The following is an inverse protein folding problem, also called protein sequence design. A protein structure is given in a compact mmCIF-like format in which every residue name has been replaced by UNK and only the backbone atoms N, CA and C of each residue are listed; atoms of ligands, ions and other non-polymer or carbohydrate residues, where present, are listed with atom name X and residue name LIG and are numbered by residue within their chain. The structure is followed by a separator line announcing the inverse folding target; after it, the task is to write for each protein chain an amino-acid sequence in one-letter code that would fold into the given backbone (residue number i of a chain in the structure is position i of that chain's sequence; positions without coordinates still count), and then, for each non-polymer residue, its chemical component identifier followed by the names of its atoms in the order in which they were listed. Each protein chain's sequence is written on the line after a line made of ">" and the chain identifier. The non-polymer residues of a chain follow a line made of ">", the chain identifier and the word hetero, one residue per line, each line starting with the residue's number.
data_IF_551956928931
#
_entry.id   IF_551956928931
#
_cell.length_a   1.000
_cell.length_b   1.000
_cell.length_c   1.000
_cell.angle_alpha   90.00
_cell.angle_beta   90.00
_cell.angle_gamma   90.00
#
_symmetry.space_group_name_H-M   'P 1'
#
loop_
_entity.id
_entity.type
_entity.pdbx_description
1 polymer ?
#
# COMPACT_ATOMS: atom_id res chain seq x y z
N UNK A 1 -17.42 -3.82 -10.15
CA UNK A 1 -18.54 -2.65 -9.84
C UNK A 1 -19.11 -2.99 -9.00
N UNK A 2 -20.25 -4.01 -8.81
CA UNK A 2 -21.42 -4.40 -8.03
C UNK A 2 -20.61 -4.44 -6.96
N UNK A 3 -19.98 -5.03 -6.20
CA UNK A 3 -18.88 -5.19 -5.16
C UNK A 3 -18.25 -3.93 -4.49
N UNK A 4 -18.30 -2.82 -5.37
CA UNK A 4 -18.13 -1.29 -4.63
C UNK A 4 -19.43 -0.75 -4.13
N UNK A 5 -20.56 -0.95 -5.26
CA UNK A 5 -21.62 -0.35 -4.80
C UNK A 5 -22.19 -0.97 -3.38
N UNK A 6 -22.34 -2.19 -3.14
CA UNK A 6 -22.03 -3.14 -2.08
C UNK A 6 -21.14 -2.50 -0.59
N UNK A 7 -19.98 -2.41 -1.27
CA UNK A 7 -19.50 -2.01 0.37
C UNK A 7 -19.81 -0.17 0.54
N UNK A 8 -19.72 0.38 -0.88
CA UNK A 8 -20.06 1.80 -0.49
C UNK A 8 -21.66 2.14 0.87
N UNK A 9 -22.41 0.98 0.71
CA UNK A 9 -23.59 0.76 1.35
C UNK A 9 -23.37 -0.15 2.88
N UNK A 10 -22.39 -0.70 2.88
CA UNK A 10 -22.19 -1.15 3.85
C UNK A 10 -20.99 -0.01 5.12
N UNK A 11 -20.94 1.38 4.23
CA UNK A 11 -20.09 2.33 5.21
C UNK A 11 -21.07 3.21 5.22
N UNK A 12 -22.01 3.42 4.60
CA UNK A 12 -23.20 3.82 4.95
C UNK A 12 -23.79 3.71 6.04
N UNK A 13 -24.83 2.44 6.35
CA UNK A 13 -25.38 1.87 7.30
C UNK A 13 -24.11 1.59 8.57
N UNK A 14 -22.77 1.30 8.41
CA UNK A 14 -21.67 0.91 9.73
C UNK A 14 -20.71 2.04 10.04
N UNK A 15 -20.61 3.28 9.14
CA UNK A 15 -19.53 4.49 9.23
C UNK A 15 -19.87 5.83 8.88
N UNK A 16 -20.74 6.09 9.02
CA UNK A 16 -21.90 7.44 8.88
C UNK A 16 -20.99 7.92 7.38
N UNK A 17 -21.08 7.58 6.22
CA UNK A 17 -20.75 7.52 4.97
C UNK A 17 -22.02 8.25 4.53
N UNK A 18 -22.68 9.19 3.69
CA UNK A 18 -23.85 9.78 3.58
C UNK A 18 -23.48 9.44 1.83
N UNK A 19 -24.49 8.52 0.93
CA UNK A 19 -24.24 8.39 -0.54
C UNK A 19 -24.91 9.55 -1.27
N UNK A 20 -25.80 10.14 -0.64
CA UNK A 20 -26.41 11.38 -1.04
C UNK A 20 -25.38 12.25 -1.56
N UNK A 21 -24.63 12.81 -0.20
CA UNK A 21 -23.43 13.64 -0.58
C UNK A 21 -22.43 13.63 -1.52
N UNK A 22 -22.52 11.90 -1.24
CA UNK A 22 -20.85 12.17 -2.35
C UNK A 22 -21.19 11.75 -3.75
N UNK A 23 -22.84 11.52 -4.38
CA UNK A 23 -22.88 11.59 -5.80
C UNK A 23 -22.84 13.06 -6.22
N UNK A 24 -22.85 14.40 -5.44
CA UNK A 24 -22.51 15.75 -5.85
C UNK A 24 -20.83 15.77 -5.69
N UNK A 25 -20.40 15.17 -4.81
CA UNK A 25 -18.89 15.79 -4.22
C UNK A 25 -17.93 15.68 -5.60
N UNK A 26 -17.81 16.57 -5.92
CA UNK A 26 -17.16 16.42 -7.03
C UNK A 26 -15.62 15.76 -7.20
N UNK A 27 -14.81 15.59 -5.85
CA UNK A 27 -13.46 15.46 -5.57
C UNK A 27 -13.67 13.86 -5.24
N UNK A 28 -14.89 13.09 -4.66
CA UNK A 28 -15.08 11.78 -4.82
C UNK A 28 -15.00 10.96 -6.21
N UNK A 29 -16.21 12.35 -6.87
CA UNK A 29 -16.28 11.35 -8.40
C UNK A 29 -15.16 11.18 -9.39
N UNK A 30 -14.54 12.59 -9.07
CA UNK A 30 -12.66 12.27 -10.16
C UNK A 30 -11.84 11.27 -9.32
N UNK A 31 -11.97 10.81 -8.14
CA UNK A 31 -11.48 9.44 -7.61
C UNK A 31 -11.68 8.39 -7.96
N UNK A 32 -13.15 8.00 -7.91
CA UNK A 32 -13.85 7.11 -8.57
C UNK A 32 -13.75 6.62 -10.08
N UNK A 33 -14.08 8.16 -10.84
CA UNK A 33 -13.04 7.94 -12.37
C UNK A 33 -11.81 7.50 -12.64
N UNK A 34 -10.73 8.18 -11.88
CA UNK A 34 -9.49 8.01 -11.78
C UNK A 34 -9.51 6.20 -11.47
N UNK A 35 -9.68 5.82 -10.55
CA UNK A 35 -9.50 4.82 -9.66
C UNK A 35 -10.29 3.37 -10.86
N UNK A 36 -11.15 3.44 -11.39
CA UNK A 36 -11.82 2.78 -11.95
C UNK A 36 -11.11 3.22 -13.45
N UNK A 37 -10.50 4.05 -13.92
CA UNK A 37 -9.64 3.91 -15.01
C UNK A 37 -8.51 3.08 -14.90
N UNK A 38 -7.84 3.39 -13.81
CA UNK A 38 -6.89 2.48 -13.43
C UNK A 38 -7.44 0.79 -13.71
N UNK A 39 -7.94 0.36 -12.82
CA UNK A 39 -8.36 -0.42 -12.71
C UNK A 39 -8.83 -1.25 -14.05
N UNK A 40 -9.66 -0.71 -14.99
CA UNK A 40 -10.21 -1.80 -16.05
C UNK A 40 -8.30 -1.66 -16.98
N UNK A 41 -7.62 -1.12 -16.88
CA UNK A 41 -5.79 -1.54 -17.61
C UNK A 41 -5.30 -2.45 -16.95
N UNK A 42 -6.00 -3.09 -15.77
CA UNK A 42 -4.71 -3.48 -15.26
C UNK A 42 -5.62 -5.28 -14.66
N UNK A 43 -4.52 -6.09 -14.38
CA UNK A 43 -5.41 -7.35 -14.48
C UNK A 43 -4.66 -8.04 -13.22
N UNK A 44 -4.07 -7.01 -12.90
CA UNK A 44 -3.68 -7.86 -11.18
C UNK A 44 -4.28 -7.72 -9.76
N UNK A 45 -5.17 -8.71 -9.63
CA UNK A 45 -5.95 -8.68 -8.55
C UNK A 45 -5.39 -7.75 -7.47
N UNK A 46 -4.48 -7.36 -6.48
CA UNK A 46 -4.14 -7.29 -5.47
C UNK A 46 -4.15 -5.15 -5.80
N UNK A 47 -3.94 -5.07 -7.36
CA UNK A 47 -4.02 -3.30 -7.57
C UNK A 47 -4.97 -3.36 -7.96
N UNK A 48 -5.96 -4.01 -8.37
CA UNK A 48 -7.75 -3.85 -7.98
C UNK A 48 -8.50 -3.61 -6.96
N UNK A 49 -7.65 -4.35 -5.73
CA UNK A 49 -8.35 -4.36 -4.70
C UNK A 49 -8.03 -2.98 -3.83
N UNK A 50 -6.42 -2.72 -4.39
CA UNK A 50 -5.94 -1.14 -3.63
C UNK A 50 -6.56 -0.26 -4.55
N UNK A 51 -6.96 -0.01 -5.79
CA UNK A 51 -8.07 0.91 -6.23
C UNK A 51 -9.29 0.70 -5.78
N UNK A 52 -10.18 -0.37 -5.36
CA UNK A 52 -11.64 -0.51 -4.65
C UNK A 52 -11.32 0.61 -3.50
N UNK A 53 -9.99 0.08 -2.62
CA UNK A 53 -10.46 0.40 -1.40
C UNK A 53 -9.99 2.08 -0.92
N UNK A 54 -9.48 2.40 -1.96
CA UNK A 54 -9.02 4.03 -2.03
C UNK A 54 -10.18 4.73 -2.82
N UNK A 55 -11.02 3.76 -3.27
CA UNK A 55 -12.62 4.66 -3.72
C UNK A 55 -13.14 4.36 -2.02
N UNK A 56 -13.32 3.12 -1.76
CA UNK A 56 -14.10 3.41 -0.06
C UNK A 56 -13.21 4.08 0.83
N UNK A 57 -12.05 4.64 0.74
CA UNK A 57 -10.98 5.66 1.95
C UNK A 57 -11.77 6.81 1.67
N UNK A 58 -11.93 7.20 0.40
CA UNK A 58 -12.00 8.77 -0.38
C UNK A 58 -13.73 8.90 0.22
N UNK A 59 -14.53 7.89 0.41
CA UNK A 59 -15.98 8.09 0.57
C UNK A 59 -16.26 8.10 2.19
N UNK A 60 -14.66 8.11 3.31
CA UNK A 60 -15.00 8.32 4.46
C UNK A 60 -14.97 9.96 5.01
N UNK A 61 -15.50 10.00 6.56
CA UNK A 61 -15.80 11.38 6.34
C UNK A 61 -14.37 12.04 6.60
N UNK A 62 -13.19 11.76 6.51
CA UNK A 62 -11.80 12.68 6.52
C UNK A 62 -10.85 11.73 5.47
N UNK A 63 -11.47 11.72 4.44
CA UNK A 63 -10.31 10.83 3.47
C UNK A 63 -9.16 11.96 3.06
N UNK A 64 -7.89 11.36 2.67
CA UNK A 64 -6.52 12.45 2.31
C UNK A 64 -7.19 13.52 1.36
N UNK A 65 -6.42 14.80 1.30
CA UNK A 65 -6.81 15.74 0.76
C UNK A 65 -6.71 15.23 -1.05
N UNK A 66 -7.78 16.04 -1.58
CA UNK A 66 -7.81 15.58 -3.32
C UNK A 66 -6.21 15.42 -4.02
N UNK A 67 -5.11 16.53 -3.36
CA UNK A 67 -4.27 16.13 -4.40
C UNK A 67 -3.23 14.78 -4.02
N UNK A 68 -3.54 14.50 -2.59
CA UNK A 68 -3.19 13.33 -2.03
C UNK A 68 -3.75 12.04 -2.88
N UNK A 69 -5.19 12.19 -2.38
CA UNK A 69 -5.66 10.86 -3.64
C UNK A 69 -5.38 10.63 -4.95
N UNK A 70 -5.28 11.98 -5.74
CA UNK A 70 -4.54 11.58 -6.91
C UNK A 70 -3.03 11.25 -7.28
N UNK A 71 -2.42 11.64 -6.32
CA UNK A 71 -1.06 10.92 -6.16
C UNK A 71 -0.70 9.63 -6.06
N UNK A 72 -1.93 9.17 -5.13
CA UNK A 72 -1.53 7.44 -4.73
C UNK A 72 -2.11 6.94 -6.04
N UNK A 73 -3.28 7.26 -6.08
CA UNK A 73 -4.08 6.44 -7.37
C UNK A 73 -3.23 6.65 -8.61
N UNK A 74 -2.18 8.01 -8.97
CA UNK A 74 -0.78 7.67 -9.78
C UNK A 74 0.39 6.70 -9.58
N UNK A 75 0.28 6.60 -8.06
CA UNK A 75 1.57 5.49 -7.56
C UNK A 75 1.24 3.91 -7.68
N UNK A 76 -0.30 3.95 -7.63
CA UNK A 76 -0.84 2.58 -7.95
C UNK A 76 -1.02 1.99 -9.29
N UNK A 77 -1.60 3.42 -10.47
CA UNK A 77 -0.83 2.55 -11.48
C UNK A 77 0.22 2.48 -12.18
N UNK A 78 1.42 3.59 -12.28
CA UNK A 78 2.95 3.46 -11.93
C UNK A 78 3.29 2.21 -11.05
N UNK A 79 3.09 1.55 -10.02
CA UNK A 79 3.28 0.53 -9.82
C UNK A 79 3.19 -1.33 -10.21
N UNK A 80 4.14 -1.87 -9.89
CA UNK A 80 3.91 -3.50 -9.66
C UNK A 80 3.48 -3.61 -8.56
N UNK A 81 3.15 -4.90 -8.36
CA UNK A 81 2.36 -5.71 -7.00
C UNK A 81 3.77 -5.58 -6.23
N UNK A 82 5.06 -5.58 -6.98
CA UNK A 82 5.89 -5.93 -6.00
C UNK A 82 5.89 -4.41 -4.78
N UNK A 83 6.46 -3.16 -5.35
CA UNK A 83 6.00 -1.92 -4.27
C UNK A 83 4.92 -1.76 -3.74
N UNK A 84 3.53 -2.61 -3.56
CA UNK A 84 2.83 -2.99 -2.52
C UNK A 84 3.02 -3.80 -1.26
N UNK A 85 3.50 -4.84 -1.93
CA UNK A 85 4.40 -6.16 -1.08
C UNK A 85 5.06 -5.62 -0.24
N UNK A 86 6.28 -4.91 -0.81
CA UNK A 86 7.55 -4.52 -0.22
C UNK A 86 7.47 -3.63 0.95
N UNK A 87 6.22 -2.65 0.50
CA UNK A 87 5.67 -1.43 1.16
C UNK A 87 4.80 -1.90 2.52
N UNK A 88 3.87 -2.85 1.92
CA UNK A 88 3.24 -3.28 3.34
C UNK A 88 4.29 -4.01 4.24
N UNK A 89 5.06 -4.94 3.33
CA UNK A 89 6.05 -5.83 4.59
C UNK A 89 7.22 -4.93 5.60
N UNK A 90 7.43 -3.44 5.09
CA UNK A 90 8.45 -3.04 5.59
C UNK A 90 7.96 -1.76 6.44
N UNK A 91 6.04 -1.49 6.11
CA UNK A 91 5.49 -0.60 7.43
C UNK A 91 5.69 -1.21 8.80
N UNK A 92 4.98 -2.46 8.78
CA UNK A 92 5.02 -3.34 10.37
C UNK A 92 5.79 -4.55 9.91
N UNK A 93 7.11 -4.99 10.38
CA UNK A 93 7.74 -6.53 9.84
C UNK A 93 6.44 -7.64 11.12
N UNK A 94 6.82 -7.58 11.92
CA UNK A 94 6.37 -8.11 13.16
C UNK A 94 5.06 -8.49 12.75
N UNK A 95 3.95 -7.30 12.85
CA UNK A 95 2.74 -7.37 11.89
C UNK A 95 2.30 -8.66 10.52
N UNK A 96 3.14 -8.56 9.80
CA UNK A 96 3.09 -9.00 8.47
C UNK A 96 3.70 -10.39 9.13
N UNK A 97 5.03 -10.67 9.78
CA UNK A 97 4.78 -11.61 10.05
C UNK A 97 3.81 -12.15 10.52
N UNK A 98 3.11 -12.06 11.59
CA UNK A 98 1.66 -12.58 12.41
C UNK A 98 0.88 -13.03 11.41
N UNK A 99 0.62 -12.10 10.40
CA UNK A 99 -0.59 -12.24 9.40
C UNK A 99 0.17 -13.47 8.42
N UNK A 100 1.31 -13.77 7.89
CA UNK A 100 1.67 -14.63 7.05
C UNK A 100 2.35 -16.13 7.99
N UNK A 101 1.82 -16.11 9.11
CA UNK A 101 2.86 -17.51 9.86
C UNK A 101 3.88 -17.56 9.64
N UNK A 102 5.06 -16.01 9.67
CA UNK A 102 6.41 -16.18 9.34
C UNK A 102 7.66 -16.09 10.35
N UNK A 103 8.38 -16.73 10.49
CA UNK A 103 9.87 -16.48 11.82
C UNK A 103 10.68 -15.58 10.51
N UNK A 104 10.70 -14.55 11.10
CA UNK A 104 11.96 -14.09 10.36
C UNK A 104 13.43 -14.82 10.87
N UNK A 105 14.24 -14.45 10.70
CA UNK A 105 15.90 -15.67 10.82
C UNK A 105 16.27 -14.57 11.79
N UNK A 106 16.52 -15.59 12.96
CA UNK A 106 17.41 -15.09 13.91
C UNK A 106 18.81 -14.25 14.02
N UNK A 107 18.92 -13.24 13.64
CA UNK A 107 19.92 -12.61 13.79
C UNK A 107 20.72 -11.22 14.47
N UNK A 108 21.88 -11.55 14.78
CA UNK A 108 22.49 -10.18 15.39
C UNK A 108 22.62 -9.26 14.57
N UNK A 109 23.14 -8.87 13.70
CA UNK A 109 23.18 -8.58 12.58
C UNK A 109 22.73 -8.62 11.47
N UNK A 110 22.03 -7.96 10.51
CA UNK A 110 21.38 -8.14 9.56
C UNK A 110 21.03 -6.79 8.46
N UNK A 111 20.81 -7.21 7.14
CA UNK A 111 20.00 -5.72 6.48
C UNK A 111 18.32 -6.45 5.94
N UNK A 112 17.97 -5.49 5.43
CA UNK A 112 16.09 -5.00 4.86
C UNK A 112 16.31 -6.41 3.66
N UNK A 113 17.62 -6.40 2.95
CA UNK A 113 17.37 -7.62 1.87
C UNK A 113 17.00 -9.13 2.38
N UNK A 114 17.60 -9.50 3.33
CA UNK A 114 17.47 -10.88 4.34
C UNK A 114 16.12 -10.48 4.59
N UNK A 115 15.41 -9.80 5.22
CA UNK A 115 13.97 -9.79 5.70
C UNK A 115 13.13 -9.99 4.23
N UNK A 116 13.61 -9.09 3.52
CA UNK A 116 12.85 -9.55 1.82
C UNK A 116 12.99 -11.01 1.80
N UNK A 117 14.21 -11.16 1.21
CA UNK A 117 14.03 -12.69 0.76
C UNK A 117 13.45 -14.17 1.78
N UNK A 118 13.76 -13.28 2.52
CA UNK A 118 13.20 -14.65 4.08
C UNK A 118 11.51 -14.23 3.97
N UNK A 119 11.24 -13.05 3.66
CA UNK A 119 9.79 -12.78 3.54
C UNK A 119 8.62 -13.61 2.00
N UNK A 120 9.79 -13.29 1.57
CA UNK A 120 9.65 -13.55 -0.57
C UNK A 120 10.47 -14.63 -1.04
N UNK A 121 10.68 -15.81 -0.51
CA UNK A 121 11.85 -16.53 -0.93
C UNK A 121 11.90 -16.56 -2.49
N UNK A 122 10.87 -16.03 -3.45
CA UNK A 122 10.92 -16.33 -4.90
C UNK A 122 11.63 -15.12 -5.80
N UNK A 123 12.03 -13.69 -4.45
CA UNK A 123 13.12 -12.84 -5.00
C UNK A 123 14.40 -13.34 -4.62
N UNK A 124 14.48 -14.55 -4.04
CA UNK A 124 15.94 -14.97 -3.74
C UNK A 124 16.51 -15.04 -5.45
N UNK A 125 17.92 -14.53 -5.87
CA UNK A 125 18.60 -14.16 -6.63
C UNK A 125 18.17 -13.20 -7.84
N UNK A 126 16.67 -12.66 -7.41
CA UNK A 126 16.14 -11.19 -8.38
C UNK A 126 16.96 -10.02 -7.57
N UNK A 127 18.10 -10.33 -7.16
CA UNK A 127 18.41 -8.97 -6.74
C UNK A 127 18.29 -7.15 -7.56
N UNK A 128 18.73 -7.38 -8.80
CA UNK A 128 18.38 -6.38 -9.86
C UNK A 128 16.74 -5.95 -10.08
N UNK A 129 15.51 -6.79 -9.86
CA UNK A 129 14.74 -6.24 -10.17
C UNK A 129 14.47 -5.88 -8.17
N UNK A 130 14.35 -6.19 -7.42
CA UNK A 130 13.81 -5.46 -5.97
C UNK A 130 14.48 -4.69 -5.14
N UNK A 131 15.92 -4.43 -5.83
CA UNK A 131 16.71 -3.30 -5.86
C UNK A 131 16.12 -1.55 -6.64
N UNK A 132 15.38 -1.99 -8.01
CA UNK A 132 14.46 -1.08 -8.82
C UNK A 132 13.53 -0.96 -7.98
N UNK A 133 12.47 -1.66 -7.80
CA UNK A 133 11.63 -1.64 -6.90
C UNK A 133 11.57 -0.80 -5.54
N UNK A 134 12.47 -1.04 -4.82
CA UNK A 134 13.25 -0.36 -3.92
C UNK A 134 13.38 0.62 -3.58
N UNK A 135 13.70 1.18 -4.62
CA UNK A 135 14.74 2.31 -5.37
C UNK A 135 13.00 3.40 -5.75
N UNK A 136 12.42 2.75 -6.40
CA UNK A 136 11.45 3.33 -6.61
C UNK A 136 10.41 3.61 -5.84
N UNK A 137 9.99 3.21 -4.52
CA UNK A 137 9.58 3.66 -3.12
C UNK A 137 10.34 4.43 -2.77
N UNK A 138 11.95 4.35 -2.69
CA UNK A 138 12.49 5.65 -2.16
C UNK A 138 12.60 6.94 -2.81
N UNK A 139 12.51 7.05 -3.86
CA UNK A 139 12.59 8.07 -4.72
C UNK A 139 11.32 8.71 -4.75
N UNK A 140 10.19 7.95 -4.45
CA UNK A 140 8.76 8.87 -4.58
C UNK A 140 8.74 9.06 -2.53
N UNK A 141 9.01 8.83 -1.85
CA UNK A 141 9.52 9.24 -0.29
C UNK A 141 8.64 8.76 0.29
N UNK A 142 8.30 6.96 -0.10
CA UNK A 142 7.53 6.54 0.97
C UNK A 142 8.21 5.20 1.67
N UNK A 143 9.20 5.37 1.69
CA UNK A 143 10.34 4.72 2.38
C UNK A 143 11.66 5.56 2.91
N UNK A 144 11.88 5.37 4.02
CA UNK A 144 12.61 6.45 4.54
C UNK A 144 14.23 5.94 4.27
N UNK A 145 14.57 4.67 3.95
CA UNK A 145 16.47 4.32 3.91
C UNK A 145 16.45 3.76 2.66
N UNK A 146 17.52 4.69 2.32
CA UNK A 146 18.08 4.50 0.84
C UNK A 146 18.23 2.83 -0.15
N UNK A 147 18.84 2.12 1.13
CA UNK A 147 19.42 0.90 0.78
C UNK A 147 19.19 -0.30 1.56
N UNK A 148 18.75 -1.29 0.90
CA UNK A 148 18.56 -2.54 1.51
C UNK A 148 19.17 -3.38 2.14
N UNK A 149 20.55 -3.19 1.94
CA UNK A 149 21.94 -3.17 2.33
C UNK A 149 22.40 -2.50 3.82
N UNK A 150 22.25 -1.87 4.22
CA UNK A 150 22.57 -0.94 5.19
C UNK A 150 22.73 -2.60 6.35
N UNK A 151 23.95 -2.81 7.29
CA UNK A 151 23.95 -3.00 8.30
C UNK A 151 23.64 -2.77 9.39
N UNK A 152 22.53 -3.63 10.25
CA UNK A 152 21.29 -2.88 11.14
C UNK A 152 21.71 -3.85 12.50
N UNK A 153 20.77 -3.38 13.34
CA UNK A 153 21.09 -4.52 14.84
C UNK A 153 19.70 -5.39 14.80
N UNK A 154 19.05 -6.49 15.32
CA UNK A 154 17.83 -7.10 15.02
C UNK A 154 16.60 -6.51 15.49
N UNK A 155 16.82 -5.07 15.75
CA UNK A 155 15.80 -4.71 15.74
C UNK A 155 15.50 -4.01 15.01
N UNK A 156 16.52 -3.12 14.39
CA UNK A 156 16.81 -2.50 13.51
C UNK A 156 16.13 -2.82 11.68
N UNK A 157 16.68 -4.28 11.68
CA UNK A 157 16.04 -4.94 10.85
C UNK A 157 14.59 -5.12 10.99
N UNK A 158 13.71 -5.06 11.06
CA UNK A 158 12.02 -5.46 12.04
C UNK A 158 11.62 -3.90 11.96
N UNK A 159 12.30 -2.75 12.69
CA UNK A 159 11.33 -1.58 12.44
C UNK A 159 10.99 -1.16 11.02
N UNK A 160 9.97 -0.14 11.38
CA UNK A 160 8.98 0.54 10.50
C UNK A 160 9.99 0.97 8.91
N UNK A 161 9.77 1.20 8.03
CA UNK A 161 10.41 1.77 7.27
C UNK A 161 9.85 2.77 6.11
N UNK A 162 8.33 2.92 5.81
CA UNK A 162 7.58 3.52 5.92
C UNK A 162 7.72 5.36 5.99
N UNK A 163 7.96 6.03 5.26
CA UNK A 163 7.42 7.32 5.87
C UNK A 163 6.05 7.34 6.10
N UNK A 164 5.41 8.72 6.82
CA UNK A 164 4.39 9.93 7.10
C UNK A 164 3.90 9.17 5.75
N UNK A 165 4.20 10.30 4.42
CA UNK A 165 3.23 9.97 3.30
C UNK A 165 3.47 8.19 2.56
N UNK A 166 3.79 7.40 3.27
CA UNK A 166 3.93 5.76 2.74
C UNK A 166 3.03 5.26 3.57
N UNK A 167 2.64 5.80 4.92
CA UNK A 167 1.79 5.56 6.05
C UNK A 167 0.53 5.87 5.47
N UNK A 168 0.30 7.06 5.20
CA UNK A 168 -1.35 7.80 4.52
C UNK A 168 -1.48 7.05 3.17
N UNK A 169 -0.20 6.74 2.42
CA UNK A 169 -0.84 5.88 1.02
C UNK A 169 -1.17 4.49 1.43
N UNK A 170 -0.43 3.57 2.06
CA UNK A 170 -1.29 2.24 2.49
C UNK A 170 -2.42 2.27 3.08
N UNK A 171 -2.46 3.49 4.42
CA UNK A 171 -4.28 3.47 4.81
C UNK A 171 -4.57 3.70 3.72
N UNK A 172 -4.97 4.49 2.29
CA UNK A 172 -5.87 4.51 1.62
C UNK A 172 -5.97 3.74 0.52
N UNK A 173 -5.03 2.66 0.76
CA UNK A 173 -4.96 1.66 -0.61
C UNK A 173 -5.36 0.39 0.39
N UNK A 174 -5.68 0.17 1.53
CA UNK A 174 -6.19 -0.92 2.22
C UNK A 174 -7.39 -0.82 2.92
N UNK A 175 -7.99 -2.14 3.17
CA UNK A 175 -9.51 -2.24 3.88
C UNK A 175 -9.73 -0.95 4.32
N UNK A 176 -10.65 -0.11 4.27
CA UNK A 176 -11.46 0.78 5.27
C UNK A 176 -11.20 -0.08 6.56
N UNK A 177 -10.14 0.47 7.91
CA UNK A 177 -10.22 -0.44 8.57
C UNK A 177 -11.28 0.15 9.49
#
# INVERSE_FOLDING_TARGET
>A
MTEVGEALRDLEENRGVNLEELQSNEEFIDTVLQASQVALRNSQEEKRTALRNAILNAALPNPPEQALQQMFLSFVDGFTVWHLRLLKLFDNPPQWAREHNHVFPVMNKGSLARVLVSAFPELDGKRAFYDQVWEDLYQRGLVSTTSLYTTMSKQGVRSKRTTELGTQFLRFIEEPG
#
